data_IF_020601775987
#
_entry.id   IF_020601775987
#
_cell.length_a   1.000
_cell.length_b   1.000
_cell.length_c   1.000
_cell.angle_alpha   90.00
_cell.angle_beta   90.00
_cell.angle_gamma   90.00
#
_symmetry.space_group_name_H-M   'P 1'
#
loop_
_entity.id
_entity.type
_entity.pdbx_description
1 polymer ?
#
# COMPACT_ATOMS: atom_id res chain seq x y z
N UNK A 1 2.68 -10.59 20.21
CA UNK A 1 2.72 -9.00 19.80
C UNK A 1 3.25 -8.94 17.89
N UNK A 2 2.24 -8.87 17.10
CA UNK A 2 2.99 -8.38 16.00
C UNK A 2 3.80 -7.15 16.16
N UNK A 3 4.75 -6.98 15.75
CA UNK A 3 5.66 -5.77 15.88
C UNK A 3 4.51 -4.39 14.61
N UNK A 4 3.80 -3.51 14.96
CA UNK A 4 2.86 -2.51 14.69
C UNK A 4 3.97 -1.84 13.58
N UNK A 5 3.47 -1.77 12.55
CA UNK A 5 4.05 -1.22 11.56
C UNK A 5 3.25 0.88 11.49
N UNK A 6 4.13 1.63 11.51
CA UNK A 6 4.01 3.30 11.22
C UNK A 6 3.53 3.08 9.61
N UNK A 7 2.92 3.98 9.54
CA UNK A 7 2.85 5.09 7.76
C UNK A 7 4.09 5.52 7.35
N UNK A 8 4.81 6.29 8.71
CA UNK A 8 6.17 6.97 8.29
C UNK A 8 7.35 5.47 7.52
N UNK A 9 7.03 4.02 8.17
CA UNK A 9 8.05 3.21 7.45
C UNK A 9 7.72 3.03 6.70
N UNK A 10 6.50 2.94 6.18
CA UNK A 10 6.33 2.56 4.70
C UNK A 10 6.65 3.54 3.74
N UNK A 11 6.19 5.00 4.26
CA UNK A 11 6.80 6.10 3.58
C UNK A 11 8.12 5.86 3.19
N UNK A 12 9.01 6.16 4.29
CA UNK A 12 10.40 6.04 4.33
C UNK A 12 10.85 4.61 3.27
N UNK A 13 10.24 3.57 3.17
CA UNK A 13 10.54 2.00 2.47
C UNK A 13 10.31 3.13 0.84
N UNK A 14 9.06 3.45 0.79
CA UNK A 14 8.80 3.59 -0.37
C UNK A 14 10.27 5.07 -1.34
N UNK A 15 10.47 5.42 -0.13
CA UNK A 15 11.31 6.65 -0.75
C UNK A 15 12.95 5.84 -0.97
N UNK A 16 13.17 4.63 -0.17
CA UNK A 16 14.47 4.46 -0.48
C UNK A 16 14.16 3.02 -1.85
N UNK A 17 12.50 3.23 -2.23
CA UNK A 17 12.85 2.44 -3.72
C UNK A 17 13.06 3.47 -4.78
N UNK A 18 12.43 4.74 -5.14
CA UNK A 18 12.78 5.76 -6.06
C UNK A 18 14.26 6.41 -5.55
N UNK A 19 15.03 5.89 -4.74
CA UNK A 19 16.18 6.47 -4.59
C UNK A 19 16.25 7.75 -3.85
N UNK A 20 15.10 8.23 -3.44
CA UNK A 20 15.21 9.44 -2.71
C UNK A 20 15.86 9.31 -1.43
N UNK A 21 17.06 10.19 -0.68
CA UNK A 21 17.11 9.75 0.07
C UNK A 21 16.74 10.51 1.63
N UNK A 22 16.14 11.63 1.34
CA UNK A 22 15.36 12.42 2.03
C UNK A 22 13.97 13.14 1.87
N UNK A 23 12.87 12.88 2.63
CA UNK A 23 11.51 13.58 2.71
C UNK A 23 12.09 14.72 2.76
N UNK A 24 13.03 15.53 3.16
CA UNK A 24 13.08 16.99 3.19
C UNK A 24 13.08 17.82 1.92
N UNK A 25 13.80 16.83 0.51
CA UNK A 25 13.53 17.63 -0.49
C UNK A 25 12.36 17.35 -1.93
N UNK A 26 10.90 16.69 -0.88
CA UNK A 26 9.84 15.82 -1.61
C UNK A 26 8.69 16.80 -0.73
N UNK A 27 8.59 18.25 -0.65
CA UNK A 27 7.74 18.57 0.20
C UNK A 27 6.06 18.13 -0.54
N UNK A 28 5.92 18.02 -1.86
CA UNK A 28 5.24 17.60 -2.66
C UNK A 28 4.95 15.71 -2.50
N UNK A 29 5.50 14.77 -2.24
CA UNK A 29 5.44 13.61 -2.08
C UNK A 29 5.15 13.24 -0.42
N UNK A 30 5.82 14.64 0.60
CA UNK A 30 5.26 14.03 2.26
C UNK A 30 3.04 14.57 2.29
N UNK A 31 3.04 15.60 0.97
CA UNK A 31 1.75 16.09 0.76
C UNK A 31 0.95 14.95 0.23
N UNK A 32 1.30 14.12 -0.76
CA UNK A 32 0.45 13.64 -1.22
C UNK A 32 0.17 11.87 -0.46
N UNK A 33 1.50 11.43 0.17
CA UNK A 33 1.76 10.42 0.77
C UNK A 33 0.73 9.94 1.46
N UNK A 34 -0.35 10.54 2.39
CA UNK A 34 -1.16 10.33 3.60
C UNK A 34 -2.39 10.13 2.77
N UNK A 35 -2.35 10.81 1.34
CA UNK A 35 -3.94 10.12 0.63
C UNK A 35 -3.53 9.22 0.02
N UNK A 36 -2.63 8.82 -0.73
CA UNK A 36 -1.83 7.33 -1.78
C UNK A 36 -2.13 6.43 -0.43
N UNK A 37 -1.68 6.27 0.61
CA UNK A 37 -2.08 5.43 1.20
C UNK A 37 -3.05 5.04 2.50
N UNK A 38 -4.09 5.82 2.04
CA UNK A 38 -5.47 5.94 2.56
C UNK A 38 -6.49 5.12 0.75
N UNK A 39 -5.89 5.74 -0.13
CA UNK A 39 -6.60 4.94 -1.26
C UNK A 39 -5.94 3.37 -1.43
N UNK A 40 -4.61 2.87 -0.81
CA UNK A 40 -4.41 2.10 -0.77
C UNK A 40 -5.15 0.70 0.63
N UNK A 41 -5.33 1.58 1.55
CA UNK A 41 -5.81 1.37 2.44
C UNK A 41 -7.34 0.60 2.04
N UNK A 42 -7.91 1.60 1.25
CA UNK A 42 -9.55 1.41 0.78
C UNK A 42 -9.46 0.02 -0.12
N UNK A 43 -8.93 0.04 -1.07
CA UNK A 43 -8.74 -1.32 -2.04
C UNK A 43 -8.06 -2.29 -1.15
N UNK A 44 -7.08 -2.24 -0.55
CA UNK A 44 -6.75 -3.72 -0.01
C UNK A 44 -7.48 -4.10 1.19
N UNK A 45 -8.23 -2.93 1.78
CA UNK A 45 -9.00 -3.36 3.10
C UNK A 45 -10.07 -4.91 3.03
N UNK A 46 -10.85 -5.23 1.97
CA UNK A 46 -11.27 -6.26 1.43
C UNK A 46 -10.33 -7.40 1.76
N UNK A 47 -9.32 -7.53 0.58
CA UNK A 47 -8.20 -8.40 1.01
C UNK A 47 -7.02 -8.86 2.54
N UNK A 48 -6.96 -7.97 2.76
CA UNK A 48 -6.62 -7.31 4.84
C UNK A 48 -7.85 -8.18 5.52
N UNK A 49 -9.18 -8.13 5.15
CA UNK A 49 -10.39 -8.91 6.19
C UNK A 49 -10.29 -10.58 5.76
N UNK A 50 -9.82 -10.85 4.40
CA UNK A 50 -9.88 -12.27 4.21
C UNK A 50 -8.46 -13.00 4.56
N UNK A 51 -7.09 -12.20 4.66
CA UNK A 51 -6.19 -12.67 5.04
C UNK A 51 -6.49 -12.56 6.54
N UNK A 52 -6.98 -11.97 7.72
CA UNK A 52 -7.14 -12.03 9.05
C UNK A 52 -8.02 -13.36 9.26
N UNK A 53 -8.50 -13.03 8.65
CA UNK A 53 -10.13 -14.22 8.87
C UNK A 53 -8.90 -15.76 8.59
N UNK A 54 -8.31 -15.64 7.30
CA UNK A 54 -7.40 -17.27 6.82
C UNK A 54 -6.49 -17.43 8.44
N UNK A 55 -5.68 -16.47 8.70
CA UNK A 55 -4.30 -16.55 9.84
C UNK A 55 -5.43 -16.73 11.05
N UNK A 56 -6.53 -16.36 11.46
CA UNK A 56 -6.96 -16.33 12.80
C UNK A 56 -6.37 -14.93 13.20
N UNK A 57 -6.10 -13.71 12.70
CA UNK A 57 -5.95 -12.59 12.93
C UNK A 57 -7.53 -12.03 13.51
N UNK A 58 -7.64 -10.73 14.54
CA UNK A 58 -9.29 -10.67 14.74
C UNK A 58 -9.24 -9.60 14.14
N UNK A 59 -10.77 -9.01 14.21
CA UNK A 59 -11.38 -8.45 12.73
C UNK A 59 -10.48 -6.80 12.64
N UNK A 60 -10.48 -6.74 11.51
CA UNK A 60 -9.97 -5.43 10.77
C UNK A 60 -11.18 -4.18 11.72
N UNK A 61 -10.55 -3.25 12.19
CA UNK A 61 -12.01 -1.81 12.06
C UNK A 61 -12.09 -1.44 11.08
N UNK A 62 -13.33 -0.64 10.72
CA UNK A 62 -13.60 -0.30 9.44
C UNK A 62 -12.68 0.79 8.98
N UNK A 63 -12.22 0.89 7.67
CA UNK A 63 -11.20 2.23 7.27
C UNK A 63 -12.47 2.66 6.17
N UNK A 64 -12.15 3.95 6.44
CA UNK A 64 -13.26 5.00 5.57
C UNK A 64 -12.58 6.35 5.55
N UNK A 65 -11.26 6.58 5.79
CA UNK A 65 -10.65 7.83 5.91
C UNK A 65 -10.08 7.98 4.82
N UNK A 66 -9.89 9.61 4.39
CA UNK A 66 -9.78 10.39 2.83
C UNK A 66 -8.22 10.22 2.99
N UNK A 67 -7.69 10.42 4.34
CA UNK A 67 -5.78 10.50 4.29
C UNK A 67 -5.95 9.58 5.48
N UNK A 68 -4.59 9.13 5.63
CA UNK A 68 -3.54 8.66 6.53
C UNK A 68 -2.53 9.35 7.39
N UNK A 69 -2.68 9.78 8.65
CA UNK A 69 -1.53 10.56 9.22
C UNK A 69 -0.11 9.62 9.00
N UNK A 70 1.01 10.06 8.85
CA UNK A 70 2.30 9.43 8.36
C UNK A 70 2.46 8.98 9.99
N UNK A 71 2.65 9.83 11.16
CA UNK A 71 2.82 9.53 12.40
C UNK A 71 1.71 8.08 12.84
N UNK A 72 0.82 8.02 12.40
CA UNK A 72 -0.08 7.27 12.58
C UNK A 72 -0.04 5.68 12.62
N UNK A 73 -0.69 4.23 13.01
CA UNK A 73 0.03 3.01 12.99
C UNK A 73 -0.68 2.40 11.77
N UNK A 74 -0.20 1.52 10.60
CA UNK A 74 -0.48 1.23 9.43
C UNK A 74 -2.07 0.33 9.81
N UNK A 75 -2.91 0.82 9.15
CA UNK A 75 -4.54 0.29 9.75
C UNK A 75 -4.46 -1.64 9.16
N UNK A 76 -3.99 -2.21 8.09
CA UNK A 76 -3.85 -3.04 7.24
C UNK A 76 -2.75 -4.13 8.58
N UNK A 77 -2.89 -5.60 8.14
CA UNK A 77 -2.17 -6.43 8.37
C UNK A 77 -0.56 -6.35 8.44
N UNK A 78 0.24 -6.37 8.91
CA UNK A 78 1.80 -6.19 8.83
C UNK A 78 2.51 -6.77 6.97
N UNK A 79 1.64 -7.72 7.05
CA UNK A 79 1.97 -8.56 5.45
C UNK A 79 1.46 -7.90 4.24
N UNK A 80 1.02 -6.58 4.60
CA UNK A 80 0.29 -5.22 3.47
C UNK A 80 1.67 -4.25 3.53
N UNK A 81 2.78 -4.30 4.35
CA UNK A 81 3.96 -3.21 4.09
C UNK A 81 4.77 -3.56 2.61
N UNK A 82 5.06 -4.45 2.18
CA UNK A 82 5.61 -4.56 0.90
C UNK A 82 4.49 -3.99 0.20
N UNK A 83 3.81 -4.28 -0.44
CA UNK A 83 2.50 -3.86 -1.21
C UNK A 83 2.42 -2.32 -1.08
N UNK A 84 1.81 -1.84 0.21
CA UNK A 84 1.72 -0.48 0.25
C UNK A 84 2.86 0.08 -0.29
N UNK A 85 4.13 -0.02 0.45
CA UNK A 85 5.07 1.26 -0.09
C UNK A 85 5.64 0.55 -1.58
N UNK A 86 5.65 -0.53 -2.14
CA UNK A 86 5.40 -0.52 -3.74
C UNK A 86 4.32 0.34 -4.45
N UNK A 87 3.41 0.43 -4.00
CA UNK A 87 2.12 1.10 -4.28
C UNK A 87 2.73 2.88 -4.18
N UNK A 88 2.71 3.05 -3.15
CA UNK A 88 3.30 4.18 -2.91
C UNK A 88 4.29 5.04 -3.63
N UNK A 89 5.49 4.24 -3.63
CA UNK A 89 7.00 4.31 -4.45
C UNK A 89 6.18 4.95 -5.90
N UNK A 90 5.45 3.76 -6.74
CA UNK A 90 4.76 3.93 -7.90
C UNK A 90 4.19 5.23 -8.44
N UNK A 91 2.89 5.56 -7.52
CA UNK A 91 2.04 6.55 -7.42
C UNK A 91 2.86 8.13 -7.23
N UNK A 92 4.21 7.66 -6.41
CA UNK A 92 4.80 9.00 -6.10
C UNK A 92 5.66 9.71 -7.28
N UNK A 93 6.06 8.44 -7.70
CA UNK A 93 7.06 8.94 -9.49
C UNK A 93 6.21 8.90 -10.43
N UNK A 94 4.70 8.72 -10.41
CA UNK A 94 4.27 8.80 -11.69
C UNK A 94 4.36 9.61 -12.48
N UNK A 95 4.68 11.03 -12.44
CA UNK A 95 4.23 11.99 -12.90
C UNK A 95 6.09 12.00 -13.33
N UNK A 96 6.78 12.04 -12.72
CA UNK A 96 8.46 12.19 -13.01
C UNK A 96 9.31 11.24 -13.41
N UNK A 97 8.83 9.85 -13.52
CA UNK A 97 9.51 8.57 -13.80
C UNK A 97 8.44 7.45 -14.10
N UNK A 98 7.90 8.00 -14.96
CA UNK A 98 6.74 6.67 -15.78
C UNK A 98 7.11 5.51 -15.82
N UNK A 99 8.15 5.46 -16.42
CA UNK A 99 8.93 3.79 -16.75
C UNK A 99 9.46 3.00 -15.05
N UNK A 100 9.80 4.09 -14.63
CA UNK A 100 10.09 3.43 -12.73
C UNK A 100 8.77 3.16 -11.94
N UNK A 101 7.81 4.25 -12.41
CA UNK A 101 6.62 4.15 -12.26
C UNK A 101 6.13 2.53 -12.02
N UNK A 102 5.58 2.66 -13.50
CA UNK A 102 5.52 0.81 -13.93
C UNK A 102 5.56 -0.45 -13.72
N UNK A 103 7.43 -0.12 -13.62
CA UNK A 103 8.07 -1.53 -12.49
C UNK A 103 7.90 -1.32 -11.35
N UNK A 104 7.69 -0.58 -10.33
CA UNK A 104 7.03 -0.39 -8.96
C UNK A 104 5.57 -0.71 -8.79
N UNK A 105 5.11 -0.39 -10.10
CA UNK A 105 3.65 -1.11 -9.92
C UNK A 105 2.91 -2.77 -10.13
N UNK A 106 4.18 -3.14 -11.34
CA UNK A 106 4.24 -4.42 -11.60
C UNK A 106 4.61 -5.47 -10.33
N UNK A 107 5.59 -4.74 -9.90
CA UNK A 107 5.82 -5.84 -8.38
C UNK A 107 4.60 -5.63 -7.43
N UNK A 108 4.50 -4.52 -7.26
CA UNK A 108 3.13 -4.12 -6.43
C UNK A 108 1.93 -5.40 -6.67
N UNK A 109 1.23 -5.73 -8.31
CA UNK A 109 0.43 -6.01 -8.93
C UNK A 109 1.11 -7.66 -7.94
N UNK A 110 2.18 -7.97 -8.36
CA UNK A 110 2.68 -9.36 -8.20
C UNK A 110 2.67 -9.74 -6.19
N UNK A 111 2.85 -8.66 -5.60
CA UNK A 111 2.90 -8.51 -4.22
C UNK A 111 1.41 -9.06 -4.08
N UNK A 112 0.03 -8.18 -4.40
CA UNK A 112 -1.13 -8.79 -4.28
C UNK A 112 -1.52 -9.64 -4.83
N UNK A 113 -0.99 -9.95 -5.67
CA UNK A 113 -1.58 -11.37 -6.53
C UNK A 113 -1.28 -12.69 -5.37
N UNK A 114 -0.10 -12.81 -5.02
CA UNK A 114 0.62 -13.53 -3.99
C UNK A 114 -0.34 -13.24 -2.69
N UNK A 115 -0.70 -12.88 -1.71
CA UNK A 115 -1.43 -12.52 -0.65
C UNK A 115 -2.97 -12.91 -0.91
N UNK A 116 -3.49 -12.45 -2.83
CA UNK A 116 -4.80 -12.89 -2.88
C UNK A 116 -4.51 -14.85 -2.84
N UNK A 117 -3.81 -15.12 -3.27
CA UNK A 117 -3.20 -16.18 -3.34
C UNK A 117 -3.22 -17.50 -1.82
N UNK A 118 -2.62 -16.57 -1.67
CA UNK A 118 -2.37 -16.79 -0.01
C UNK A 118 -3.75 -17.51 0.83
N UNK A 119 -4.68 -16.74 0.62
CA UNK A 119 -6.17 -16.66 1.09
C UNK A 119 -7.58 -16.87 0.35
N UNK A 120 -6.82 -17.60 -0.63
CA UNK A 120 -7.94 -18.01 -1.94
C UNK A 120 -9.06 -16.90 -2.40
N UNK A 121 -8.46 -15.63 -2.09
CA UNK A 121 -9.13 -14.62 -2.92
C UNK A 121 -9.08 -14.95 -4.32
N UNK A 122 -9.93 -15.73 -4.79
CA UNK A 122 -10.39 -15.95 -6.37
C UNK A 122 -11.21 -15.09 -7.28
N UNK A 123 -11.78 -14.13 -6.88
CA UNK A 123 -12.28 -12.71 -6.70
C UNK A 123 -11.15 -12.45 -8.58
N UNK A 124 -11.90 -12.25 -9.42
CA UNK A 124 -11.29 -11.93 -10.61
C UNK A 124 -11.35 -9.75 -10.15
N UNK A 125 -9.84 -9.53 -10.27
CA UNK A 125 -9.59 -7.82 -10.56
C UNK A 125 -10.66 -7.47 -11.85
N UNK A 126 -12.15 -6.93 -11.33
CA UNK A 126 -12.46 -5.90 -12.02
C UNK A 126 -12.31 -5.15 -13.12
N UNK A 127 -11.34 -5.19 -14.33
CA UNK A 127 -10.67 -4.09 -14.78
C UNK A 127 -11.96 -3.37 -15.01
N UNK A 128 -12.30 -2.13 -14.61
CA UNK A 128 -13.16 -1.04 -14.91
C UNK A 128 -13.12 -0.41 -15.64
N UNK A 129 -12.17 -0.39 -16.54
CA UNK A 129 -11.51 0.26 -17.82
C UNK A 129 -11.42 -0.55 -18.88
N UNK A 130 -12.37 -1.72 -19.29
CA UNK A 130 -12.70 -2.44 -20.62
C UNK A 130 -14.22 -1.58 -21.25
N UNK A 131 -13.74 -0.23 -22.30
CA UNK A 131 -14.41 0.53 -22.81
C UNK A 131 -14.57 -0.45 -23.91
#
# INVERSE_FOLDING_TARGET
MENQITCTEIYESALAMIGERCAAQNADYAERAPYLLAAFCGEAGGIDRLYRKAKGCGEQPEFGAVMIELASHFPLSSRFFGPASLYLAAMLVLDEDEELSDRLYGRYCDAMSAICSEVGATEKIIDVYQY
#
